data_IF_821137689710
#
_entry.id   IF_821137689710
#
_cell.length_a   1.000
_cell.length_b   1.000
_cell.length_c   1.000
_cell.angle_alpha   90.00
_cell.angle_beta   90.00
_cell.angle_gamma   90.00
#
_symmetry.space_group_name_H-M   'P 1'
#
loop_
_entity.id
_entity.type
_entity.pdbx_description
1 polymer ?
#
# COMPACT_ATOMS: atom_id res chain seq x y z
N UNK A 1 -33.77 -4.66 25.85
CA UNK A 1 -32.51 -4.83 25.01
C UNK A 1 -31.37 -5.65 26.15
N UNK A 2 -30.93 -6.22 26.19
CA UNK A 2 -29.86 -6.87 26.88
C UNK A 2 -28.36 -5.60 27.03
N UNK A 3 -28.12 -5.83 28.33
CA UNK A 3 -27.24 -4.52 28.03
C UNK A 3 -25.54 -5.56 27.62
N UNK A 4 -25.16 -4.49 26.88
CA UNK A 4 -23.83 -4.80 26.22
C UNK A 4 -22.85 -5.50 27.31
N UNK A 5 -22.04 -6.26 26.94
CA UNK A 5 -21.10 -7.20 27.91
C UNK A 5 -19.98 -5.85 27.79
N UNK A 6 -19.88 -4.97 27.26
CA UNK A 6 -18.56 -4.42 27.47
C UNK A 6 -18.89 -3.01 28.54
N UNK A 7 -20.11 -2.71 28.57
CA UNK A 7 -20.69 -2.00 29.41
C UNK A 7 -20.56 -2.59 30.77
N UNK A 8 -21.02 -3.76 31.31
CA UNK A 8 -20.43 -4.72 32.23
C UNK A 8 -19.17 -4.68 32.51
N UNK A 9 -18.62 -4.73 31.63
CA UNK A 9 -16.97 -4.96 31.81
C UNK A 9 -16.73 -2.69 32.41
N UNK A 10 -17.19 -2.14 31.96
CA UNK A 10 -17.20 -0.82 32.23
C UNK A 10 -17.12 -0.61 33.71
N UNK A 11 -17.75 -0.57 33.97
CA UNK A 11 -18.73 -1.17 35.48
C UNK A 11 -17.64 -1.54 36.29
N UNK A 12 -16.99 -2.73 36.25
CA UNK A 12 -16.35 -3.79 37.18
C UNK A 12 -15.10 -2.83 37.37
N UNK A 13 -14.92 -2.53 36.02
CA UNK A 13 -13.48 -1.25 36.07
C UNK A 13 -13.78 0.08 36.98
N UNK A 14 -14.64 1.05 36.75
CA UNK A 14 -15.16 1.94 37.13
C UNK A 14 -14.91 1.90 38.74
N UNK A 15 -16.06 0.54 39.11
CA UNK A 15 -15.92 -0.15 40.50
C UNK A 15 -14.44 -0.06 41.12
N UNK A 16 -13.63 -0.77 40.32
CA UNK A 16 -12.27 -1.11 40.90
C UNK A 16 -11.10 0.40 41.18
N UNK A 17 -11.30 1.04 40.43
CA UNK A 17 -11.25 2.37 39.99
C UNK A 17 -11.36 3.23 41.39
N UNK A 18 -12.40 3.62 41.88
CA UNK A 18 -12.95 4.20 42.74
C UNK A 18 -12.82 3.66 44.17
N UNK A 19 -12.38 2.18 43.91
CA UNK A 19 -11.61 1.38 45.61
C UNK A 19 -10.42 1.68 45.32
N UNK A 20 -9.85 1.51 44.41
CA UNK A 20 -8.10 1.52 44.42
C UNK A 20 -7.36 2.70 43.84
N UNK A 21 -7.99 3.77 43.10
CA UNK A 21 -7.33 4.63 42.51
C UNK A 21 -8.55 6.04 42.27
N UNK A 22 -9.01 6.45 43.15
CA UNK A 22 -9.94 7.91 42.95
C UNK A 22 -9.23 8.78 42.36
N UNK A 23 -7.89 8.91 41.94
CA UNK A 23 -7.31 9.99 41.30
C UNK A 23 -7.11 9.73 39.92
N UNK A 24 -7.44 8.28 39.33
CA UNK A 24 -7.31 7.80 37.84
C UNK A 24 -6.22 8.50 37.77
N UNK A 25 -5.19 7.85 38.22
CA UNK A 25 -3.91 8.09 38.15
C UNK A 25 -3.06 7.11 37.68
N UNK A 26 -3.48 5.72 37.56
CA UNK A 26 -3.50 4.17 37.10
C UNK A 26 -1.96 3.43 37.61
N UNK A 27 -1.67 4.47 38.56
CA UNK A 27 0.00 3.50 39.08
C UNK A 27 -0.72 2.19 39.83
N UNK A 28 -0.41 1.27 39.55
CA UNK A 28 -0.76 0.11 40.80
C UNK A 28 0.41 -0.71 40.72
N UNK A 29 1.06 -1.50 41.63
CA UNK A 29 1.96 -1.85 42.21
C UNK A 29 0.95 -3.81 42.06
N UNK A 30 1.84 -4.63 41.80
CA UNK A 30 1.55 -6.30 42.05
C UNK A 30 0.40 -6.68 41.42
N UNK A 31 -0.30 -7.50 42.33
CA UNK A 31 -1.75 -8.18 42.31
C UNK A 31 -2.66 -7.24 41.19
N UNK A 32 -3.23 -5.70 41.77
CA UNK A 32 -3.53 -5.11 41.33
C UNK A 32 -3.72 -4.39 40.47
N UNK A 33 -2.14 -3.98 39.48
CA UNK A 33 -1.37 -3.99 38.12
C UNK A 33 -2.24 -4.99 37.43
N UNK A 34 -2.01 -6.37 37.92
CA UNK A 34 -2.34 -7.54 36.92
C UNK A 34 -3.86 -7.42 36.76
N UNK A 35 -4.64 -7.34 37.66
CA UNK A 35 -6.31 -7.30 37.73
C UNK A 35 -6.46 -6.20 36.69
N UNK A 36 -6.02 -5.09 36.93
CA UNK A 36 -6.00 -3.64 36.02
C UNK A 36 -6.23 -4.42 34.52
N UNK A 37 -4.85 -4.69 34.36
CA UNK A 37 -4.54 -5.10 33.25
C UNK A 37 -5.48 -6.14 32.41
N UNK A 38 -5.73 -6.90 33.24
CA UNK A 38 -6.71 -7.90 32.59
C UNK A 38 -8.15 -7.49 32.33
N UNK A 39 -8.87 -6.73 33.19
CA UNK A 39 -10.06 -5.54 33.14
C UNK A 39 -10.04 -5.16 32.34
N UNK A 40 -8.69 -4.32 31.47
CA UNK A 40 -8.80 -3.89 30.46
C UNK A 40 -8.11 -4.15 28.99
N UNK A 41 -7.78 -5.24 28.64
CA UNK A 41 -7.90 -6.56 27.97
C UNK A 41 -9.42 -7.07 27.42
N UNK A 42 -9.57 -7.11 28.82
CA UNK A 42 -11.35 -7.61 28.55
C UNK A 42 -12.12 -6.83 27.73
N UNK A 43 -12.45 -5.35 28.57
CA UNK A 43 -13.26 -4.35 28.33
C UNK A 43 -12.77 -4.08 26.85
N UNK A 44 -11.65 -4.12 26.20
CA UNK A 44 -11.35 -3.53 25.15
C UNK A 44 -11.71 -4.66 24.27
N UNK A 45 -11.81 -5.62 24.77
CA UNK A 45 -12.07 -7.50 23.50
C UNK A 45 -13.51 -7.03 23.56
N UNK A 46 -14.19 -7.37 24.53
CA UNK A 46 -15.38 -7.00 24.07
C UNK A 46 -15.93 -5.77 23.58
N UNK A 47 -15.13 -4.70 23.86
CA UNK A 47 -15.36 -3.75 22.95
C UNK A 47 -15.50 -3.63 21.30
N UNK A 48 -14.21 -4.02 20.79
CA UNK A 48 -14.15 -4.64 19.24
C UNK A 48 -15.09 -5.83 18.81
N UNK A 49 -15.82 -6.85 19.82
CA UNK A 49 -16.32 -7.64 19.47
C UNK A 49 -17.69 -7.18 19.12
N UNK A 50 -17.79 -5.98 20.23
CA UNK A 50 -18.87 -5.23 20.24
C UNK A 50 -19.98 -4.23 18.92
N UNK A 51 -18.37 -3.79 18.38
CA UNK A 51 -18.44 -3.11 17.39
C UNK A 51 -18.06 -3.50 16.16
N UNK A 52 -17.61 -4.45 15.75
CA UNK A 52 -17.27 -4.95 14.68
C UNK A 52 -17.41 -5.86 14.42
N UNK A 53 -17.86 -7.18 15.52
CA UNK A 53 -18.62 -8.30 15.58
C UNK A 53 -17.38 -9.45 14.14
N UNK A 54 -18.04 -9.88 13.68
CA UNK A 54 -17.84 -11.16 12.62
C UNK A 54 -16.83 -10.31 11.15
N UNK A 55 -16.83 -9.10 11.42
CA UNK A 55 -15.83 -8.63 10.34
C UNK A 55 -14.11 -8.62 10.50
N UNK A 56 -14.09 -9.11 11.82
CA UNK A 56 -12.94 -9.48 12.03
C UNK A 56 -12.13 -10.60 12.10
N UNK A 57 -13.53 -11.42 11.90
CA UNK A 57 -13.29 -12.82 11.21
C UNK A 57 -12.92 -12.89 9.45
N UNK A 58 -13.98 -12.22 8.71
CA UNK A 58 -13.88 -12.13 7.50
C UNK A 58 -11.92 -11.44 7.46
N UNK A 59 -11.78 -10.45 7.81
CA UNK A 59 -10.39 -9.85 8.09
C UNK A 59 -9.07 -11.05 8.24
N UNK A 60 -9.37 -12.13 9.10
CA UNK A 60 -8.34 -13.31 9.46
C UNK A 60 -8.71 -14.09 7.86
N UNK A 61 -10.03 -14.12 7.43
CA UNK A 61 -9.77 -14.45 6.22
C UNK A 61 -9.17 -14.06 4.84
N UNK A 62 -9.05 -12.79 4.74
CA UNK A 62 -8.14 -11.94 3.76
C UNK A 62 -7.14 -11.75 4.18
N UNK A 63 -6.87 -11.79 5.51
CA UNK A 63 -4.85 -12.08 5.84
C UNK A 63 -4.81 -13.26 5.54
N UNK A 64 -5.35 -15.09 5.17
CA UNK A 64 -4.66 -15.65 4.90
C UNK A 64 -4.55 -15.94 3.79
N UNK A 65 -5.63 -15.14 2.75
CA UNK A 65 -5.02 -15.22 1.37
C UNK A 65 -4.01 -14.50 1.24
N UNK A 66 -3.94 -13.04 1.41
CA UNK A 66 -2.80 -12.45 1.46
C UNK A 66 -1.06 -13.20 1.90
N UNK A 67 -1.06 -13.95 2.65
CA UNK A 67 -0.26 -14.61 3.53
C UNK A 67 0.24 -15.53 2.08
N UNK A 68 -1.03 -16.48 1.62
CA UNK A 68 -0.39 -17.24 0.89
C UNK A 68 0.23 -16.71 -0.34
N UNK A 69 -0.55 -15.89 -1.21
CA UNK A 69 -0.20 -14.94 -2.47
C UNK A 69 1.54 -14.78 -2.44
N UNK A 70 1.42 -13.89 -0.92
CA UNK A 70 3.14 -13.45 -0.65
C UNK A 70 4.17 -14.21 -0.69
N UNK A 71 3.69 -15.85 0.39
CA UNK A 71 4.22 -16.45 -0.26
C UNK A 71 4.70 -17.47 -1.06
N UNK A 72 3.85 -17.39 -2.03
CA UNK A 72 3.91 -18.25 -3.51
C UNK A 72 4.75 -17.29 -4.34
N UNK A 73 4.37 -15.61 -3.92
CA UNK A 73 5.53 -14.94 -4.84
C UNK A 73 7.22 -14.83 -3.95
N UNK A 74 7.10 -15.16 -3.14
CA UNK A 74 8.63 -14.99 -2.32
C UNK A 74 9.40 -16.61 -2.85
N UNK A 75 8.60 -17.24 -2.99
CA UNK A 75 9.09 -18.65 -3.67
C UNK A 75 9.31 -18.43 -4.88
N UNK A 76 8.32 -18.18 -5.55
CA UNK A 76 8.50 -17.50 -7.47
C UNK A 76 9.99 -17.07 -7.70
N UNK A 77 9.73 -16.00 -7.35
CA UNK A 77 10.89 -14.95 -7.64
C UNK A 77 12.16 -14.82 -6.69
N UNK A 78 11.92 -15.77 -5.68
CA UNK A 78 13.09 -16.16 -4.83
C UNK A 78 13.99 -14.63 -4.35
N UNK A 79 12.73 -14.52 -3.76
CA UNK A 79 12.77 -13.15 -2.73
C UNK A 79 13.35 -13.25 -1.41
N UNK A 80 13.98 -12.83 -0.62
CA UNK A 80 14.90 -13.02 0.28
C UNK A 80 13.75 -12.84 1.23
N UNK A 81 12.46 -11.98 0.96
CA UNK A 81 11.04 -11.55 1.75
C UNK A 81 10.43 -10.22 1.49
N UNK A 82 9.54 -9.35 2.29
CA UNK A 82 8.94 -8.38 1.71
C UNK A 82 8.40 -7.75 3.08
N UNK A 83 8.34 -6.17 2.14
CA UNK A 83 8.49 -5.20 3.33
C UNK A 83 6.58 -5.16 3.27
N UNK A 84 5.56 -5.06 4.50
CA UNK A 84 4.25 -4.30 4.63
C UNK A 84 4.63 -2.61 5.19
N UNK A 85 3.93 -1.74 5.44
CA UNK A 85 4.13 -0.77 6.15
C UNK A 85 3.77 -0.90 7.60
N UNK A 86 3.95 -0.22 8.82
CA UNK A 86 4.01 -0.36 10.26
C UNK A 86 2.45 -0.95 10.35
N UNK A 87 1.43 -0.08 10.14
CA UNK A 87 0.22 -0.26 10.16
C UNK A 87 -0.41 -2.09 9.73
N UNK A 88 0.14 -2.07 8.38
CA UNK A 88 -0.74 -3.25 7.78
C UNK A 88 0.14 -4.52 8.48
N UNK A 89 1.35 -4.29 8.50
CA UNK A 89 2.24 -5.91 9.11
C UNK A 89 1.46 -5.65 10.36
N UNK A 90 1.29 -4.90 11.41
CA UNK A 90 1.14 -4.80 12.62
C UNK A 90 -0.31 -5.70 12.95
N UNK A 91 -1.54 -5.30 11.36
CA UNK A 91 -2.76 -5.57 11.67
C UNK A 91 -2.42 -7.26 10.90
N UNK A 92 -1.88 -7.58 9.87
CA UNK A 92 -1.66 -8.90 9.57
C UNK A 92 -1.26 -10.31 10.73
N UNK A 93 -0.03 -9.49 11.57
CA UNK A 93 0.31 -10.13 12.93
C UNK A 93 -0.93 -10.47 13.98
N UNK A 94 -1.84 -9.63 13.97
CA UNK A 94 -2.61 -9.57 15.08
C UNK A 94 -3.57 -8.86 14.48
N UNK A 95 -4.99 -8.94 14.73
CA UNK A 95 -5.80 -7.55 14.26
C UNK A 95 -6.68 -7.20 15.36
N UNK A 96 -6.61 -7.73 16.32
CA UNK A 96 -7.27 -7.80 17.91
C UNK A 96 -6.27 -6.97 18.58
N UNK A 97 -4.71 -7.38 18.30
CA UNK A 97 -3.83 -6.92 19.11
C UNK A 97 -3.70 -4.81 18.24
N UNK A 98 -3.73 -5.03 16.88
CA UNK A 98 -3.78 -3.72 16.48
C UNK A 98 -4.76 -2.82 16.40
N UNK A 99 -6.10 -3.53 17.00
CA UNK A 99 -6.97 -2.96 16.69
C UNK A 99 -7.52 -2.36 18.49
N UNK A 100 -7.19 -2.72 19.18
CA UNK A 100 -6.85 -2.55 20.66
C UNK A 100 -6.05 -1.25 20.81
N UNK A 101 -4.87 -1.15 20.00
CA UNK A 101 -3.94 -0.02 20.18
C UNK A 101 -4.77 1.02 19.34
N UNK A 102 -6.07 1.16 18.78
CA UNK A 102 -6.74 2.29 18.08
C UNK A 102 -7.48 2.91 19.15
N UNK A 103 -8.02 1.79 20.14
CA UNK A 103 -8.93 2.29 21.30
C UNK A 103 -8.15 3.23 21.88
N UNK A 104 -6.87 2.80 22.61
CA UNK A 104 -5.95 3.48 23.86
C UNK A 104 -5.94 4.32 24.27
N UNK A 105 -5.86 5.34 23.88
CA UNK A 105 -6.00 6.93 24.42
C UNK A 105 -7.74 6.78 24.82
N UNK A 106 -8.86 7.27 23.81
CA UNK A 106 -10.39 6.82 24.15
C UNK A 106 -10.92 6.31 25.40
N UNK A 107 -10.23 4.92 25.45
CA UNK A 107 -10.65 4.39 26.48
C UNK A 107 -9.97 5.02 28.04
N UNK A 108 -8.99 5.46 28.19
CA UNK A 108 -8.08 5.97 29.02
C UNK A 108 -9.02 7.71 29.61
N UNK A 109 -9.22 8.25 28.91
CA UNK A 109 -10.26 9.55 28.53
C UNK A 109 -11.59 8.98 29.27
N UNK A 110 -12.31 7.46 28.87
CA UNK A 110 -13.26 7.08 29.52
C UNK A 110 -13.28 7.15 30.78
N UNK A 111 -12.00 6.17 31.64
CA UNK A 111 -11.61 5.63 32.56
C UNK A 111 -11.54 7.18 33.72
N UNK A 112 -10.42 8.23 33.16
CA UNK A 112 -10.92 9.59 33.45
C UNK A 112 -12.27 10.28 33.92
N UNK A 113 -12.68 10.00 33.09
CA UNK A 113 -14.66 10.43 32.78
C UNK A 113 -14.58 11.85 32.30
N UNK A 114 -13.48 11.80 31.49
CA UNK A 114 -13.24 13.24 30.75
C UNK A 114 -14.44 12.82 29.18
N UNK A 115 -14.90 12.23 29.32
CA UNK A 115 -15.69 11.16 28.23
C UNK A 115 -16.93 10.36 28.89
N UNK A 116 -17.88 10.31 28.50
CA UNK A 116 -18.92 9.20 28.87
C UNK A 116 -19.02 8.34 28.02
N UNK A 117 -19.75 6.55 28.18
CA UNK A 117 -19.76 5.89 27.70
C UNK A 117 -20.47 6.05 26.23
N UNK A 118 -21.15 7.06 25.96
CA UNK A 118 -21.91 6.93 24.60
C UNK A 118 -20.99 7.91 24.17
N UNK A 119 -20.29 8.76 24.03
CA UNK A 119 -19.30 9.52 23.62
C UNK A 119 -17.85 8.54 23.05
N UNK A 120 -17.96 7.64 24.01
CA UNK A 120 -17.00 6.62 23.74
C UNK A 120 -17.21 5.58 22.49
N UNK A 121 -18.53 5.49 23.30
CA UNK A 121 -18.93 4.27 22.19
C UNK A 121 -18.95 5.10 20.33
N UNK A 122 -19.27 5.95 20.00
CA UNK A 122 -19.05 7.19 19.13
C UNK A 122 -17.52 6.86 18.18
N UNK A 123 -16.96 7.72 19.22
CA UNK A 123 -15.69 7.91 18.88
C UNK A 123 -14.63 6.72 18.59
N UNK A 124 -14.57 6.47 19.69
CA UNK A 124 -13.76 4.61 19.68
C UNK A 124 -13.88 4.08 18.31
N UNK A 125 -15.81 3.81 18.15
CA UNK A 125 -16.47 2.69 17.44
C UNK A 125 -15.93 3.09 16.11
N UNK A 126 -15.99 4.57 15.82
CA UNK A 126 -15.71 5.15 14.58
C UNK A 126 -14.21 4.92 14.20
N UNK A 127 -13.48 4.83 15.19
CA UNK A 127 -11.63 4.49 14.42
C UNK A 127 -11.47 3.40 14.38
N UNK A 128 -12.41 2.56 15.53
CA UNK A 128 -11.76 1.03 15.03
C UNK A 128 -12.54 0.39 13.39
N UNK A 129 -13.87 1.28 13.28
CA UNK A 129 -14.49 0.71 11.90
C UNK A 129 -13.62 1.27 10.90
N UNK A 130 -12.88 2.59 10.93
CA UNK A 130 -11.91 2.99 10.24
C UNK A 130 -10.25 2.53 10.06
N UNK A 131 -10.31 2.14 11.00
CA UNK A 131 -8.85 1.17 10.30
C UNK A 131 -9.09 -0.20 10.53
N UNK A 132 -10.43 -0.88 10.53
CA UNK A 132 -10.39 -2.28 9.87
C UNK A 132 -10.40 -2.20 8.20
N UNK A 133 -11.89 -1.52 7.86
CA UNK A 133 -11.78 -0.71 6.53
C UNK A 133 -10.29 -0.45 5.51
N UNK A 134 -9.58 0.48 6.77
CA UNK A 134 -8.60 1.00 5.94
C UNK A 134 -7.32 -0.33 5.59
N UNK A 135 -7.24 -1.08 7.26
CA UNK A 135 -6.78 -2.36 6.34
C UNK A 135 -7.12 -3.24 5.50
N UNK A 136 -8.00 -3.47 5.58
CA UNK A 136 -9.33 -4.93 4.73
C UNK A 136 -8.56 -4.06 3.18
N UNK A 137 -9.16 -2.76 3.02
CA UNK A 137 -8.13 -2.02 1.44
C UNK A 137 -7.23 -2.49 1.17
N UNK A 138 -6.00 -2.47 2.09
CA UNK A 138 -4.91 -2.73 2.15
C UNK A 138 -4.27 -3.98 1.52
N UNK A 139 -4.94 -4.66 2.44
CA UNK A 139 -5.24 -6.39 2.30
C UNK A 139 -5.31 -6.94 0.73
N UNK A 140 -6.16 -6.34 0.17
CA UNK A 140 -7.11 -6.25 -1.27
C UNK A 140 -6.06 -5.72 -2.04
N UNK A 141 -5.69 -4.28 -2.10
CA UNK A 141 -4.62 -3.77 -3.35
C UNK A 141 -3.50 -4.50 -2.93
N UNK A 142 -2.77 -5.09 -1.78
CA UNK A 142 -1.70 -5.74 -1.95
C UNK A 142 -1.99 -7.08 -2.68
N UNK A 143 -2.72 -8.31 -2.11
CA UNK A 143 -3.10 -9.19 -2.75
C UNK A 143 -3.18 -9.44 -4.26
N UNK A 144 -3.94 -8.24 -4.73
CA UNK A 144 -3.96 -7.79 -6.64
C UNK A 144 -2.94 -8.21 -7.17
N UNK A 145 -1.67 -6.89 -6.53
CA UNK A 145 -0.29 -6.73 -6.48
C UNK A 145 0.16 -8.17 -6.57
N UNK A 146 0.54 -9.14 -5.49
CA UNK A 146 0.93 -9.71 -5.58
C UNK A 146 0.49 -11.15 -6.25
N UNK A 147 -0.78 -11.20 -6.90
CA UNK A 147 -1.15 -12.07 -7.76
C UNK A 147 -0.72 -11.80 -8.60
N UNK A 148 -0.90 -10.46 -9.17
CA UNK A 148 -0.44 -9.88 -10.62
C UNK A 148 1.05 -10.27 -10.97
N UNK A 149 1.94 -10.57 -9.99
CA UNK A 149 3.34 -10.54 -10.11
C UNK A 149 3.44 -11.64 -10.13
N UNK A 150 2.57 -12.82 -9.58
CA UNK A 150 2.63 -14.06 -9.56
C UNK A 150 2.43 -14.93 -11.04
N UNK A 151 1.32 -14.42 -11.49
CA UNK A 151 0.83 -14.92 -12.34
C UNK A 151 1.94 -14.47 -13.65
N UNK A 152 2.47 -13.16 -13.77
CA UNK A 152 3.24 -12.80 -14.80
C UNK A 152 4.92 -13.53 -14.34
N UNK A 153 4.79 -14.43 -13.49
CA UNK A 153 5.97 -15.44 -13.36
C UNK A 153 5.98 -16.52 -14.35
N UNK A 154 4.41 -16.73 -14.21
CA UNK A 154 3.92 -18.22 -15.10
C UNK A 154 4.11 -17.77 -16.70
N UNK A 155 4.79 -15.97 -17.15
CA UNK A 155 4.66 -15.96 -17.83
C UNK A 155 6.02 -16.00 -18.51
N UNK A 156 7.00 -16.33 -17.93
CA UNK A 156 8.35 -16.47 -17.52
C UNK A 156 9.25 -14.83 -17.50
N UNK A 157 8.48 -14.70 -16.46
CA UNK A 157 9.00 -13.04 -16.22
C UNK A 157 10.15 -13.07 -14.95
N UNK A 158 10.82 -12.29 -14.45
CA UNK A 158 11.77 -12.06 -13.66
C UNK A 158 11.69 -10.30 -12.84
N UNK A 159 11.78 -10.50 -11.36
CA UNK A 159 12.23 -9.13 -11.04
C UNK A 159 13.72 -8.77 -11.38
N UNK A 160 14.08 -7.75 -11.84
CA UNK A 160 15.28 -6.96 -11.88
C UNK A 160 15.40 -5.58 -10.96
N UNK A 161 14.54 -5.39 -10.30
CA UNK A 161 14.13 -4.14 -9.14
C UNK A 161 13.36 -4.51 -8.19
N UNK A 162 13.54 -4.98 -6.94
CA UNK A 162 15.26 -4.32 -6.47
C UNK A 162 16.47 -5.11 -6.52
N UNK A 163 17.29 -5.03 -6.68
CA UNK A 163 18.36 -5.95 -7.00
C UNK A 163 18.80 -6.56 -5.07
N UNK A 164 18.45 -6.15 -4.39
CA UNK A 164 18.60 -6.83 -3.12
C UNK A 164 17.48 -7.90 -2.67
N UNK A 165 16.46 -7.81 -3.69
CA UNK A 165 15.79 -9.24 -3.32
C UNK A 165 14.52 -9.16 -2.27
N UNK A 166 14.42 -8.05 -1.84
CA UNK A 166 13.69 -7.69 -0.52
C UNK A 166 12.12 -6.92 -1.29
N UNK A 167 10.63 -7.65 -1.61
CA UNK A 167 9.58 -6.42 -2.33
C UNK A 167 9.21 -5.72 -0.94
N UNK A 168 8.75 -4.42 -1.54
CA UNK A 168 7.89 -3.09 -0.74
C UNK A 168 6.66 -3.17 -0.96
N UNK A 169 5.52 -3.18 0.11
CA UNK A 169 4.36 -3.28 -0.32
C UNK A 169 4.04 -1.47 0.34
N UNK A 170 4.83 -1.03 0.46
CA UNK A 170 4.76 0.23 0.50
C UNK A 170 5.60 1.70 -0.02
N UNK A 171 5.19 2.99 0.32
CA UNK A 171 6.43 3.97 0.06
C UNK A 171 6.67 4.50 0.90
N UNK A 172 6.63 4.39 2.24
CA UNK A 172 7.22 5.01 3.62
C UNK A 172 8.54 5.14 3.21
N UNK A 173 9.42 6.40 3.36
CA UNK A 173 10.60 6.61 3.44
C UNK A 173 11.65 6.52 2.03
N UNK A 174 10.85 6.10 1.11
CA UNK A 174 11.93 5.81 -0.14
C UNK A 174 11.71 7.36 -1.42
N UNK A 175 11.41 8.36 -0.80
CA UNK A 175 11.13 9.88 -1.47
C UNK A 175 11.92 10.64 -1.01
N UNK A 176 12.95 10.94 -0.38
CA UNK A 176 14.22 11.63 0.45
C UNK A 176 14.38 12.65 -0.56
N UNK A 177 15.17 11.74 -1.94
CA UNK A 177 16.15 11.92 -2.36
C UNK A 177 15.74 12.98 -3.91
N UNK A 178 14.11 13.59 -3.80
CA UNK A 178 13.83 14.07 -4.97
C UNK A 178 13.55 13.49 -6.27
N UNK A 179 13.38 11.99 -5.77
CA UNK A 179 13.15 10.95 -7.22
C UNK A 179 11.53 10.23 -6.58
N UNK A 180 10.83 9.52 -7.52
CA UNK A 180 10.31 8.47 -7.15
C UNK A 180 10.45 7.02 -7.81
N UNK A 181 10.81 6.08 -7.03
CA UNK A 181 11.79 4.64 -7.52
C UNK A 181 10.45 3.79 -7.80
N UNK A 182 10.26 2.77 -8.92
CA UNK A 182 9.59 1.49 -8.97
C UNK A 182 9.45 0.80 -7.28
N UNK A 183 7.82 0.70 -7.09
CA UNK A 183 8.27 -0.72 -5.87
C UNK A 183 8.96 -1.79 -6.61
N UNK A 184 8.50 -2.46 -7.94
CA UNK A 184 9.23 -3.55 -8.79
C UNK A 184 9.43 -2.75 -10.07
N UNK A 185 10.49 -3.61 -10.67
CA UNK A 185 10.38 -4.04 -12.46
C UNK A 185 10.78 -5.24 -12.67
N UNK A 186 9.77 -5.71 -13.24
CA UNK A 186 10.02 -7.18 -14.02
C UNK A 186 10.60 -6.99 -15.26
N UNK A 187 11.04 -7.92 -16.14
CA UNK A 187 11.52 -8.30 -17.76
C UNK A 187 11.07 -9.70 -17.68
N UNK A 188 9.66 -9.50 -18.76
CA UNK A 188 9.43 -10.49 -19.47
C UNK A 188 9.84 -10.93 -20.74
N UNK A 189 10.19 -12.19 -20.14
CA UNK A 189 11.35 -13.23 -22.02
C UNK A 189 9.89 -12.58 -23.19
N UNK A 190 11.05 -11.98 -24.48
CA UNK A 190 10.48 -11.65 -25.39
C UNK A 190 9.13 -10.60 -25.61
N UNK A 191 9.42 -10.10 -24.57
CA UNK A 191 8.52 -8.63 -24.30
C UNK A 191 8.93 -7.48 -23.49
N UNK A 192 9.94 -7.60 -23.19
CA UNK A 192 10.39 -6.61 -22.35
C UNK A 192 9.80 -6.22 -20.90
N UNK A 193 10.25 -4.82 -20.68
CA UNK A 193 10.12 -4.36 -18.95
C UNK A 193 8.81 -3.53 -19.22
N UNK A 194 8.35 -3.98 -17.84
CA UNK A 194 7.46 -3.52 -16.57
C UNK A 194 8.00 -3.17 -15.51
N UNK A 195 7.30 -1.31 -15.08
CA UNK A 195 7.87 -0.52 -13.95
C UNK A 195 6.75 -0.28 -13.05
N UNK A 196 6.25 -0.73 -11.76
CA UNK A 196 4.93 -0.71 -11.22
C UNK A 196 5.63 -0.02 -10.06
N UNK A 197 4.70 0.87 -9.78
CA UNK A 197 4.37 2.00 -8.63
C UNK A 197 3.29 1.97 -7.96
N UNK A 198 3.36 1.62 -6.78
CA UNK A 198 2.18 1.43 -5.44
C UNK A 198 2.17 2.67 -4.93
N UNK A 199 0.65 3.22 -4.56
CA UNK A 199 -0.07 4.59 -4.39
C UNK A 199 0.95 5.99 -4.75
N UNK A 200 1.03 5.81 -5.67
CA UNK A 200 1.88 7.21 -6.39
C UNK A 200 1.02 8.01 -7.16
N UNK A 201 1.69 9.35 -6.98
CA UNK A 201 2.63 10.31 -6.16
C UNK A 201 2.37 10.20 -4.76
N UNK A 202 3.61 9.74 -4.23
CA UNK A 202 3.58 10.65 -3.18
C UNK A 202 4.77 11.55 -2.73
N UNK A 203 4.70 12.54 -1.52
CA UNK A 203 5.62 14.08 -1.66
C UNK A 203 6.72 13.67 -1.62
N UNK A 204 7.94 14.39 -2.16
CA UNK A 204 9.73 14.12 -2.03
C UNK A 204 9.94 15.07 -1.28
N UNK A 205 11.21 14.85 -0.71
CA UNK A 205 11.72 15.76 0.50
C UNK A 205 11.82 16.84 -0.16
N UNK A 206 12.26 18.42 0.83
CA UNK A 206 12.20 19.80 0.54
C UNK A 206 12.96 19.88 1.47
N UNK A 207 14.09 21.22 1.13
CA UNK A 207 14.71 21.75 2.72
C UNK A 207 14.05 22.91 2.47
N UNK A 208 13.71 23.65 1.88
CA UNK A 208 13.63 24.65 1.92
C UNK A 208 12.40 25.33 1.21
N UNK A 209 11.88 27.00 0.85
CA UNK A 209 10.62 27.40 0.46
C UNK A 209 10.44 27.09 -0.99
N UNK A 210 11.42 27.50 -1.55
CA UNK A 210 11.22 26.88 -2.94
C UNK A 210 11.35 25.68 -3.39
N UNK A 211 11.87 24.92 -2.58
CA UNK A 211 11.51 23.48 -2.92
C UNK A 211 10.14 22.72 -2.74
N UNK A 212 9.57 23.25 -1.68
CA UNK A 212 8.37 23.13 -1.16
C UNK A 212 7.50 23.51 -2.14
N UNK A 213 7.83 24.83 -3.01
CA UNK A 213 6.63 24.95 -4.00
C UNK A 213 6.80 24.03 -5.01
N UNK A 214 8.19 23.26 -5.79
CA UNK A 214 8.30 22.68 -6.33
C UNK A 214 7.46 21.03 -5.96
N UNK A 215 7.51 20.91 -4.97
CA UNK A 215 7.43 19.47 -4.00
C UNK A 215 5.90 19.33 -4.28
N UNK A 216 5.04 20.82 -3.52
CA UNK A 216 3.63 20.94 -3.42
C UNK A 216 2.69 20.25 -4.33
N UNK A 217 2.85 20.09 -5.47
CA UNK A 217 2.42 19.62 -6.85
C UNK A 217 1.97 18.12 -6.09
N UNK A 218 2.78 17.52 -5.62
CA UNK A 218 2.83 15.80 -5.11
C UNK A 218 2.05 15.75 -3.52
N UNK A 219 1.82 17.23 -3.10
CA UNK A 219 0.77 16.63 -2.23
C UNK A 219 -0.52 17.10 -2.32
N UNK A 220 -0.70 17.36 -3.76
CA UNK A 220 -1.53 17.86 -4.22
C UNK A 220 -2.60 16.84 -5.34
N UNK A 221 -1.64 16.28 -6.08
CA UNK A 221 -1.48 14.99 -7.00
C UNK A 221 -2.49 14.09 -6.27
N UNK A 222 -3.44 13.59 -7.31
CA UNK A 222 -4.20 12.29 -7.03
C UNK A 222 -3.42 10.99 -7.09
N UNK A 223 -3.98 9.97 -6.17
CA UNK A 223 -2.79 8.77 -6.16
C UNK A 223 -3.99 7.39 -5.95
N UNK A 224 -3.67 7.34 -7.23
CA UNK A 224 -4.44 5.72 -7.52
C UNK A 224 -3.32 5.00 -7.22
N UNK A 225 -3.91 3.81 -6.93
CA UNK A 225 -3.81 2.53 -6.13
C UNK A 225 -2.17 1.42 -6.83
N UNK A 226 -2.52 1.38 -7.99
CA UNK A 226 -0.97 1.61 -8.71
C UNK A 226 -0.56 1.50 -10.34
N UNK A 227 -0.05 2.64 -10.16
CA UNK A 227 0.60 3.10 -11.98
C UNK A 227 1.59 2.25 -12.60
N UNK A 228 1.59 1.54 -13.85
CA UNK A 228 2.39 0.58 -14.56
C UNK A 228 3.12 1.71 -15.83
N UNK A 229 4.32 1.04 -16.38
CA UNK A 229 5.26 1.86 -17.13
C UNK A 229 5.79 1.18 -17.98
N UNK A 230 5.29 0.68 -18.99
CA UNK A 230 6.37 0.01 -19.90
C UNK A 230 7.57 0.48 -20.15
N UNK A 231 8.51 -0.28 -20.10
CA UNK A 231 10.12 -0.21 -20.20
C UNK A 231 10.63 0.08 -18.43
N UNK A 232 11.83 0.16 -18.21
CA UNK A 232 12.73 -0.03 -16.80
C UNK A 232 12.63 1.48 -16.95
N UNK A 233 11.44 1.75 -16.05
CA UNK A 233 11.85 3.52 -15.46
C UNK A 233 12.09 3.06 -14.15
N UNK A 234 13.31 4.04 -13.70
CA UNK A 234 13.50 4.22 -12.36
C UNK A 234 13.30 5.60 -11.72
N UNK A 235 12.51 6.22 -11.84
CA UNK A 235 11.86 7.60 -11.58
C UNK A 235 10.87 8.06 -12.40
N UNK A 236 9.92 8.66 -11.92
CA UNK A 236 8.56 8.87 -12.43
C UNK A 236 8.79 10.33 -12.32
N UNK A 237 9.58 10.89 -11.43
CA UNK A 237 9.24 12.92 -11.32
C UNK A 237 9.58 13.46 -12.46
N UNK A 238 8.65 14.39 -12.56
CA UNK A 238 8.64 15.33 -13.62
C UNK A 238 8.02 16.72 -13.17
N UNK A 239 9.17 17.44 -11.84
CA UNK A 239 8.64 18.55 -11.96
C UNK A 239 8.80 19.86 -12.85
N UNK A 240 7.54 20.74 -12.69
CA UNK A 240 7.31 21.41 -13.44
C UNK A 240 6.38 21.36 -14.54
N UNK A 241 5.76 19.89 -14.13
CA UNK A 241 4.26 19.72 -15.17
C UNK A 241 2.92 19.74 -14.28
N UNK A 242 1.93 19.40 -14.55
CA UNK A 242 0.50 18.83 -14.03
C UNK A 242 0.62 17.61 -15.23
N UNK A 243 0.00 16.67 -14.50
CA UNK A 243 0.37 16.15 -13.08
C UNK A 243 2.22 16.09 -13.01
N UNK A 244 2.94 15.75 -11.77
CA UNK A 244 4.18 16.15 -11.48
C UNK A 244 5.07 14.71 -11.83
N UNK A 245 4.27 14.32 -12.92
CA UNK A 245 4.80 12.59 -12.44
C UNK A 245 4.60 12.15 -14.18
N UNK A 246 6.10 11.68 -14.94
CA UNK A 246 5.58 11.00 -16.09
C UNK A 246 4.25 10.14 -16.52
N UNK A 247 3.89 10.70 -17.34
CA UNK A 247 2.44 9.53 -17.84
C UNK A 247 2.46 8.42 -18.10
N UNK A 248 1.99 7.74 -17.21
CA UNK A 248 2.02 5.79 -16.87
C UNK A 248 1.13 5.11 -18.18
N UNK A 249 1.31 4.58 -18.46
CA UNK A 249 0.61 3.98 -19.51
C UNK A 249 -0.36 3.10 -19.09
N UNK A 250 -0.58 2.50 -17.93
CA UNK A 250 -1.44 2.13 -17.01
C UNK A 250 -1.57 2.19 -15.87
N UNK A 251 -3.35 2.26 -15.24
CA UNK A 251 -3.52 2.46 -13.98
C UNK A 251 -4.30 1.33 -13.77
N UNK A 252 -3.99 0.42 -12.80
CA UNK A 252 -4.73 -0.24 -11.76
C UNK A 252 -5.34 0.11 -10.90
N UNK A 253 -6.59 0.29 -10.39
CA UNK A 253 -7.01 0.52 -9.28
C UNK A 253 -8.30 -0.19 -8.77
N UNK A 254 -7.84 -0.36 -7.19
CA UNK A 254 -8.50 -1.77 -6.72
C UNK A 254 -9.87 -1.62 -5.77
N UNK A 255 -10.73 -1.94 -5.58
CA UNK A 255 -12.47 -1.80 -5.12
C UNK A 255 -12.51 -3.03 -3.91
N UNK A 256 -12.44 -3.02 -2.82
CA UNK A 256 -12.65 -4.14 -1.82
C UNK A 256 -14.04 -3.98 -1.16
N UNK A 257 -14.64 -2.77 -1.26
CA UNK A 257 -15.87 -3.24 -1.12
C UNK A 257 -17.21 -3.53 -1.75
N UNK A 258 -18.48 -3.89 -1.70
CA UNK A 258 -19.39 -4.48 -2.61
C UNK A 258 -19.85 -3.31 -2.98
N UNK A 259 -20.45 -2.06 -2.28
CA UNK A 259 -21.11 -0.67 -2.57
C UNK A 259 -20.16 0.06 -2.59
N UNK A 260 -18.99 -0.38 -2.82
CA UNK A 260 -17.95 1.17 -3.53
C UNK A 260 -18.06 1.85 -4.32
N UNK A 261 -19.24 1.99 -5.13
CA UNK A 261 -19.48 2.52 -6.43
C UNK A 261 -20.38 3.89 -5.62
N UNK A 262 -21.40 3.50 -4.41
CA UNK A 262 -22.27 4.88 -3.93
C UNK A 262 -21.99 5.39 -2.80
N UNK A 263 -20.91 5.18 -2.64
CA UNK A 263 -19.60 5.62 -1.25
C UNK A 263 -19.33 7.16 -1.89
N UNK A 264 -19.30 7.76 -1.03
CA UNK A 264 -19.02 9.48 -1.28
C UNK A 264 -17.63 10.01 -0.37
N UNK A 265 -16.93 10.63 -1.29
CA UNK A 265 -15.64 11.15 -0.74
C UNK A 265 -15.96 13.00 -0.68
N UNK A 266 -15.15 13.70 -0.13
CA UNK A 266 -15.12 14.92 0.01
C UNK A 266 -13.78 15.33 -0.16
N UNK A 267 -13.31 16.13 -1.56
CA UNK A 267 -12.20 16.05 -2.50
C UNK A 267 -11.96 17.31 -1.87
N UNK A 268 -10.92 18.16 -1.35
CA UNK A 268 -10.23 19.48 -1.48
C UNK A 268 -9.62 19.31 -2.59
N UNK A 269 -9.95 19.65 -3.55
CA UNK A 269 -9.12 19.99 -5.21
C UNK A 269 -7.99 20.41 -4.86
N UNK A 270 -7.36 20.14 -6.46
CA UNK A 270 -6.52 20.60 -7.14
C UNK A 270 -6.12 22.11 -6.61
N UNK A 271 -7.00 22.49 -6.55
CA UNK A 271 -6.75 24.07 -6.89
C UNK A 271 -6.58 25.02 -5.33
N UNK A 272 -5.47 24.72 -4.81
CA UNK A 272 -5.47 25.16 -3.40
C UNK A 272 -4.17 25.53 -3.90
N UNK A 273 -4.12 27.18 -3.32
CA UNK A 273 -2.92 27.68 -3.58
C UNK A 273 -1.54 26.81 -2.62
N UNK A 274 -0.53 26.71 -3.19
CA UNK A 274 0.41 26.22 -2.11
C UNK A 274 0.97 27.13 -0.88
N UNK A 275 0.78 26.63 0.28
CA UNK A 275 1.16 26.59 1.79
C UNK A 275 2.18 27.27 1.03
N UNK A 276 3.13 28.25 1.99
CA UNK A 276 4.05 28.71 2.46
C UNK A 276 4.48 28.10 3.42
N UNK A 277 6.15 27.66 3.65
CA UNK A 277 7.32 26.76 4.38
C UNK A 277 6.58 27.22 5.46
N UNK A 278 6.17 28.67 6.18
CA UNK A 278 5.70 28.72 7.50
C UNK A 278 4.53 28.71 7.80
N UNK A 279 3.19 29.06 6.82
CA UNK A 279 2.12 27.98 7.04
C UNK A 279 1.80 26.90 7.39
N UNK A 280 2.66 26.09 6.10
CA UNK A 280 2.87 24.52 6.53
C UNK A 280 3.78 24.08 7.53
N UNK A 281 4.63 25.38 8.65
CA UNK A 281 5.24 24.75 9.76
C UNK A 281 4.33 25.10 10.90
N UNK A 282 3.30 26.44 11.06
CA UNK A 282 2.54 26.87 11.33
C UNK A 282 0.92 25.60 11.36
N UNK A 283 1.16 24.80 10.32
CA UNK A 283 -0.12 23.66 10.19
C UNK A 283 0.47 22.21 11.15
N UNK A 284 1.92 22.21 11.04
CA UNK A 284 2.40 21.24 11.56
C UNK A 284 2.72 21.38 13.21
N UNK A 285 2.73 22.48 13.31
CA UNK A 285 3.11 22.52 14.69
C UNK A 285 1.96 23.22 15.75
N UNK A 286 1.15 23.27 14.67
CA UNK A 286 -0.71 23.46 15.46
C UNK A 286 -1.08 22.01 15.52
N UNK A 287 -0.76 20.73 14.64
CA UNK A 287 -1.45 19.66 14.62
C UNK A 287 -0.05 19.00 15.56
N UNK A 288 0.88 19.44 15.68
CA UNK A 288 1.98 18.71 16.96
C UNK A 288 1.18 19.20 18.01
N UNK A 289 0.76 20.91 18.45
CA UNK A 289 0.39 21.07 19.30
C UNK A 289 -0.93 20.42 19.52
N UNK A 290 -1.96 20.48 18.79
CA UNK A 290 -3.55 20.26 19.00
C UNK A 290 -2.87 18.27 19.77
N UNK A 291 -2.26 17.47 19.31
CA UNK A 291 -1.41 16.46 19.74
C UNK A 291 -0.79 16.48 21.05
N UNK A 292 -0.07 17.72 21.59
CA UNK A 292 0.10 17.97 22.96
C UNK A 292 -1.03 18.36 23.47
N UNK A 293 -2.11 19.06 23.32
CA UNK A 293 -2.63 19.79 23.83
C UNK A 293 -4.03 19.08 24.19
N UNK A 294 -4.02 17.97 23.37
CA UNK A 294 -4.49 16.99 24.01
C UNK A 294 -3.98 16.06 24.98
N UNK A 295 -3.04 15.81 24.70
CA UNK A 295 -1.87 15.26 25.74
C UNK A 295 -1.93 15.68 27.08
N UNK A 296 -1.94 17.24 27.34
CA UNK A 296 -1.43 18.00 28.48
C UNK A 296 -3.16 18.70 28.99
N UNK A 297 -4.36 18.57 28.40
CA UNK A 297 -5.51 19.02 28.86
C UNK A 297 -5.39 20.53 28.96
N UNK A 298 -5.10 21.23 28.17
CA UNK A 298 -5.06 22.58 28.18
C UNK A 298 -6.29 23.25 27.40
N UNK A 299 -7.27 23.72 27.16
CA UNK A 299 -8.43 24.33 26.71
C UNK A 299 -8.14 25.35 25.83
N UNK A 300 -8.18 25.24 24.98
CA UNK A 300 -7.78 26.65 23.77
C UNK A 300 -8.08 27.72 24.17
N UNK A 301 -7.45 28.56 24.46
CA UNK A 301 -7.56 30.18 24.11
C UNK A 301 -7.47 30.91 23.23
N UNK A 302 -7.87 31.18 21.77
CA UNK A 302 -8.40 32.13 21.10
C UNK A 302 -7.30 32.80 20.61
N UNK A 303 -7.11 31.71 19.29
CA UNK A 303 -5.93 32.11 17.79
C UNK A 303 -6.79 32.01 16.58
N UNK A 304 -7.16 33.25 16.43
CA UNK A 304 -7.91 33.53 15.32
C UNK A 304 -8.41 32.38 13.84
N UNK A 305 -9.39 32.98 14.25
CA UNK A 305 -10.69 32.98 12.93
C UNK A 305 -9.70 33.64 11.73
N UNK A 306 -9.32 33.04 10.33
CA UNK A 306 -9.24 33.34 8.93
C UNK A 306 -8.62 31.85 8.03
N UNK A 307 -9.62 31.74 7.78
CA UNK A 307 -9.47 30.81 6.46
C UNK A 307 -10.73 30.20 5.94
N UNK A 308 -11.33 31.19 5.00
CA UNK A 308 -12.50 30.77 4.06
C UNK A 308 -12.52 29.20 4.04
N UNK A 309 -13.82 28.83 4.27
CA UNK A 309 -14.19 27.99 3.99
C UNK A 309 -14.26 27.42 2.28
N UNK A 310 -13.21 26.68 2.06
CA UNK A 310 -12.88 26.10 0.47
C UNK A 310 -13.90 25.34 0.35
N UNK A 311 -14.90 25.69 -0.36
CA UNK A 311 -16.25 24.29 -1.11
C UNK A 311 -15.62 22.92 -1.35
N UNK A 312 -15.70 22.01 -0.62
CA UNK A 312 -15.48 20.64 -0.66
C UNK A 312 -16.31 20.25 -1.72
N UNK A 313 -15.89 19.66 -2.69
CA UNK A 313 -16.59 18.71 -3.62
C UNK A 313 -16.96 17.64 -3.33
N UNK A 314 -18.33 17.57 -3.55
CA UNK A 314 -18.81 15.24 -3.06
C UNK A 314 -18.79 14.64 -4.15
N UNK A 315 -17.72 13.95 -4.43
CA UNK A 315 -17.89 13.20 -5.52
C UNK A 315 -18.34 11.72 -5.23
N UNK A 316 -18.97 10.67 -5.99
CA UNK A 316 -19.27 9.35 -6.11
C UNK A 316 -17.88 8.77 -6.08
N UNK A 317 -17.47 6.93 -5.61
CA UNK A 317 -16.17 6.88 -6.01
C UNK A 317 -15.87 6.61 -7.43
N UNK A 318 -16.81 5.79 -8.19
CA UNK A 318 -16.95 5.96 -9.32
C UNK A 318 -16.39 6.97 -10.22
N UNK A 319 -16.82 8.28 -9.61
CA UNK A 319 -16.31 9.76 -10.61
C UNK A 319 -15.13 10.25 -9.62
N UNK A 320 -14.64 9.74 -8.45
CA UNK A 320 -12.84 9.85 -8.37
C UNK A 320 -11.81 8.88 -8.92
N UNK A 321 -12.45 7.50 -9.29
CA UNK A 321 -12.08 7.00 -10.48
C UNK A 321 -12.52 7.26 -11.60
N UNK A 322 -12.99 7.75 -12.52
CA UNK A 322 -13.00 8.44 -13.56
C UNK A 322 -12.15 9.93 -13.66
N UNK A 323 -11.62 10.57 -12.38
CA UNK A 323 -10.51 11.93 -12.65
C UNK A 323 -9.37 10.84 -12.26
N UNK A 324 -9.01 9.81 -12.02
CA UNK A 324 -7.83 9.34 -12.21
C UNK A 324 -7.42 9.18 -13.65
N UNK A 325 -7.98 8.56 -14.17
CA UNK A 325 -7.99 8.40 -15.53
C UNK A 325 -7.83 9.60 -16.55
N UNK A 326 -8.71 10.73 -16.57
CA UNK A 326 -8.59 11.79 -16.94
C UNK A 326 -7.26 12.86 -16.53
N UNK A 327 -6.90 12.88 -15.29
CA UNK A 327 -6.09 13.54 -14.96
C UNK A 327 -4.62 12.80 -15.24
N UNK A 328 -4.49 11.47 -15.23
CA UNK A 328 -3.22 10.99 -15.70
C UNK A 328 -3.19 10.63 -17.00
N UNK A 329 -4.49 11.05 -17.83
CA UNK A 329 -4.81 10.25 -19.03
C UNK A 329 -3.65 8.94 -19.59
N UNK A 330 -4.15 8.00 -19.14
CA UNK A 330 -3.14 6.71 -19.23
C UNK A 330 -3.71 6.19 -20.56
N UNK A 331 -2.60 5.06 -21.33
CA UNK A 331 -3.73 4.57 -22.28
C UNK A 331 -4.68 3.46 -22.29
N UNK A 332 -4.82 3.01 -21.02
CA UNK A 332 -5.72 2.60 -20.44
C UNK A 332 -5.71 2.51 -18.72
N UNK A 333 -6.97 2.65 -18.31
CA UNK A 333 -7.08 2.19 -16.66
C UNK A 333 -8.14 0.86 -16.29
N UNK A 334 -7.35 0.25 -16.15
CA UNK A 334 -8.35 -1.00 -15.30
C UNK A 334 -8.78 -0.98 -14.08
N UNK A 335 -10.35 -0.92 -13.67
CA UNK A 335 -10.79 -0.99 -12.21
C UNK A 335 -10.85 -2.48 -11.85
N UNK A 336 -10.14 -3.26 -10.95
CA UNK A 336 -10.23 -4.43 -9.91
C UNK A 336 -10.90 -4.33 -8.79
N UNK A 337 -12.30 -4.87 -9.13
CA UNK A 337 -12.99 -4.93 -8.29
C UNK A 337 -13.26 -6.43 -7.24
N UNK A 338 -13.42 -6.43 -6.13
CA UNK A 338 -13.69 -8.04 -5.66
C UNK A 338 -15.00 -8.04 -5.84
N UNK A 339 -16.38 -7.20 -5.79
CA UNK A 339 -17.42 -8.04 -5.70
C UNK A 339 -17.61 -7.65 -7.36
N UNK A 340 -19.35 -7.86 -7.91
CA UNK A 340 -19.91 -7.26 -8.50
C UNK A 340 -20.04 -5.49 -8.86
N UNK A 341 -19.88 -4.74 -9.83
CA UNK A 341 -19.97 -3.80 -10.29
C UNK A 341 -21.47 -3.76 -11.35
N UNK A 342 -22.37 -3.09 -10.77
CA UNK A 342 -23.55 -2.76 -11.54
C UNK A 342 -23.35 -2.42 -13.00
N UNK A 343 -24.07 -2.81 -13.78
CA UNK A 343 -23.77 -2.56 -15.62
C UNK A 343 -24.04 -1.38 -15.42
N UNK A 344 -24.66 -0.38 -15.35
CA UNK A 344 -24.65 0.90 -15.37
C UNK A 344 -23.46 1.80 -14.90
N UNK A 345 -22.25 1.16 -13.86
CA UNK A 345 -21.35 1.96 -13.48
C UNK A 345 -20.50 1.46 -14.59
N UNK A 346 -20.16 0.48 -15.12
CA UNK A 346 -19.59 -0.23 -15.93
C UNK A 346 -19.72 0.24 -17.42
N UNK A 347 -20.41 0.71 -17.69
CA UNK A 347 -20.96 1.09 -19.05
C UNK A 347 -20.17 2.53 -19.02
N UNK A 348 -20.72 3.22 -17.14
CA UNK A 348 -20.17 4.61 -17.92
C UNK A 348 -18.59 4.66 -17.60
N UNK A 349 -17.71 3.72 -16.66
CA UNK A 349 -16.10 3.89 -16.77
C UNK A 349 -15.73 3.50 -17.71
N UNK A 350 -16.11 2.62 -18.82
CA UNK A 350 -15.82 2.25 -20.24
C UNK A 350 -15.59 3.54 -21.40
N UNK A 351 -16.56 4.05 -21.14
CA UNK A 351 -16.67 5.60 -21.63
C UNK A 351 -15.86 6.35 -21.24
N UNK A 352 -15.17 5.95 -19.89
CA UNK A 352 -13.78 6.94 -20.03
C UNK A 352 -12.65 5.79 -19.82
N UNK A 353 -12.35 5.30 -20.57
CA UNK A 353 -11.69 4.22 -20.93
C UNK A 353 -10.87 3.19 -19.58
N UNK A 354 -11.55 3.01 -19.08
CA UNK A 354 -11.67 2.14 -17.58
C UNK A 354 -12.30 0.82 -17.88
N UNK A 355 -11.99 0.44 -18.27
CA UNK A 355 -11.96 -1.76 -18.47
C UNK A 355 -12.34 -1.81 -16.90
N UNK A 356 -13.40 -2.60 -16.36
CA UNK A 356 -13.66 -3.08 -15.07
C UNK A 356 -13.61 -4.35 -15.43
N UNK A 357 -12.84 -4.99 -14.38
CA UNK A 357 -12.85 -6.32 -14.05
C UNK A 357 -13.61 -6.74 -12.87
N UNK A 358 -14.22 -7.30 -12.77
CA UNK A 358 -15.13 -7.03 -11.36
C UNK A 358 -15.25 -8.96 -10.85
N UNK A 359 -16.17 -9.22 -9.29
CA UNK A 359 -16.24 -10.26 -8.97
C UNK A 359 -14.62 -11.48 -9.35
N UNK A 360 -13.98 -10.86 -9.00
CA UNK A 360 -12.35 -11.45 -8.83
C UNK A 360 -12.06 -11.59 -7.64
N UNK A 361 -13.36 -11.43 -6.54
CA UNK A 361 -12.98 -12.05 -5.20
C UNK A 361 -11.42 -12.41 -4.92
N UNK A 362 -10.84 -13.09 -4.18
CA UNK A 362 -9.66 -13.38 -4.42
C UNK A 362 -9.33 -14.72 -4.76
N UNK A 363 -9.64 -14.75 -6.57
CA UNK A 363 -9.14 -15.63 -7.29
C UNK A 363 -7.71 -15.04 -8.74
N UNK A 364 -7.28 -15.83 -8.73
CA UNK A 364 -5.79 -15.34 -9.17
C UNK A 364 -6.34 -15.67 -10.55
N UNK A 365 -7.10 -16.74 -11.19
CA UNK A 365 -7.40 -16.71 -12.79
C UNK A 365 -8.17 -15.87 -13.01
N UNK A 366 -8.74 -14.97 -12.34
CA UNK A 366 -9.58 -13.91 -12.67
C UNK A 366 -8.66 -12.46 -12.96
N UNK A 367 -7.59 -12.13 -12.36
CA UNK A 367 -6.50 -11.22 -13.20
C UNK A 367 -5.26 -11.82 -13.94
N UNK A 368 -5.87 -13.03 -14.73
CA UNK A 368 -5.31 -13.49 -16.30
C UNK A 368 -5.21 -12.17 -17.05
N UNK A 369 -6.68 -11.47 -17.10
CA UNK A 369 -7.22 -10.45 -18.40
C UNK A 369 -6.03 -9.21 -17.95
N UNK A 370 -5.95 -9.19 -16.48
CA UNK A 370 -5.42 -7.73 -16.66
C UNK A 370 -3.55 -8.10 -16.65
N UNK A 371 -3.14 -9.37 -16.94
CA UNK A 371 -1.60 -9.35 -16.90
C UNK A 371 -1.66 -9.71 -18.17
N UNK A 372 -2.45 -10.10 -19.17
CA UNK A 372 -2.52 -9.92 -20.46
C UNK A 372 -2.28 -8.59 -20.86
N UNK A 373 -3.05 -7.26 -20.45
CA UNK A 373 -3.24 -5.85 -21.03
C UNK A 373 -1.66 -5.51 -20.59
N UNK A 374 -1.22 -5.83 -19.00
CA UNK A 374 0.44 -5.74 -19.00
C UNK A 374 1.19 -6.11 -19.88
N UNK A 375 1.24 -7.36 -20.16
CA UNK A 375 2.24 -7.86 -21.53
C UNK A 375 1.93 -7.31 -22.89
N UNK A 376 1.06 -6.49 -22.87
CA UNK A 376 0.90 -5.59 -24.55
C UNK A 376 1.16 -4.57 -23.88
N UNK A 377 1.35 -4.17 -23.10
CA UNK A 377 2.52 -2.56 -22.62
C UNK A 377 4.08 -2.64 -22.28
N UNK A 378 4.65 -4.00 -21.79
CA UNK A 378 5.90 -3.93 -21.82
C UNK A 378 6.53 -3.68 -22.88
N UNK A 379 7.50 -2.84 -22.88
CA UNK A 379 8.78 -2.53 -23.86
C UNK A 379 10.04 -2.94 -23.78
N UNK A 380 10.64 -3.73 -25.05
CA UNK A 380 11.96 -3.97 -24.80
C UNK A 380 12.81 -2.31 -24.48
N UNK A 381 13.78 -2.56 -23.73
CA UNK A 381 14.89 -1.68 -23.51
C UNK A 381 16.22 -2.10 -24.23
N UNK A 382 16.93 -1.17 -25.25
CA UNK A 382 18.48 -1.47 -25.77
C UNK A 382 19.17 -1.41 -24.19
N UNK A 383 19.77 -2.77 -23.91
CA UNK A 383 21.05 -2.30 -22.95
C UNK A 383 21.59 -3.45 -22.55
N UNK A 384 22.64 -4.32 -22.68
CA UNK A 384 23.50 -5.02 -22.11
C UNK A 384 23.66 -4.98 -20.63
N UNK A 385 23.58 -6.29 -19.56
CA UNK A 385 23.71 -6.51 -18.51
C UNK A 385 25.23 -6.87 -18.12
N UNK A 386 25.81 -5.99 -17.53
CA UNK A 386 27.22 -6.11 -17.04
C UNK A 386 27.39 -7.31 -16.18
N UNK A 387 28.09 -8.71 -16.43
CA UNK A 387 28.24 -9.69 -15.37
C UNK A 387 29.73 -9.58 -15.06
N UNK A 388 30.08 -9.63 -13.79
CA UNK A 388 31.27 -10.17 -13.15
C UNK A 388 31.65 -11.18 -13.45
N UNK A 389 32.69 -12.32 -13.76
CA UNK A 389 32.85 -13.49 -13.22
C UNK A 389 34.04 -13.79 -13.22
N UNK A 390 34.59 -14.54 -12.38
CA UNK A 390 35.93 -14.82 -12.36
C UNK A 390 36.96 -15.60 -13.68
N UNK A 391 38.02 -14.45 -13.57
CA UNK A 391 39.32 -15.12 -14.62
C UNK A 391 38.54 -16.13 -14.98
N UNK A 392 39.02 -17.08 -14.20
CA UNK A 392 39.30 -18.47 -14.78
C UNK A 392 37.89 -19.03 -15.66
N UNK A 393 36.74 -18.88 -14.90
CA UNK A 393 35.41 -18.61 -15.73
C UNK A 393 35.68 -18.43 -17.32
N UNK A 394 36.22 -16.89 -17.33
CA UNK A 394 36.31 -16.18 -18.57
C UNK A 394 36.99 -16.96 -19.68
N UNK A 395 38.18 -17.13 -18.56
CA UNK A 395 39.20 -17.38 -19.53
C UNK A 395 38.32 -19.39 -20.16
N UNK A 396 37.52 -20.29 -19.38
CA UNK A 396 37.12 -21.24 -20.32
C UNK A 396 36.07 -20.75 -21.12
N UNK A 397 35.72 -19.38 -20.98
CA UNK A 397 34.57 -19.26 -22.09
C UNK A 397 35.27 -18.65 -23.09
N UNK A 398 36.69 -18.24 -23.15
CA UNK A 398 37.58 -17.91 -24.36
C UNK A 398 37.95 -19.06 -24.89
N UNK A 399 38.20 -19.89 -24.06
CA UNK A 399 38.85 -21.58 -24.76
C UNK A 399 37.78 -22.42 -25.43
N UNK A 400 36.70 -22.09 -25.01
CA UNK A 400 35.21 -22.36 -25.76
C UNK A 400 35.20 -21.66 -26.99
N UNK A 401 35.35 -20.38 -26.85
CA UNK A 401 35.10 -19.41 -28.03
C UNK A 401 35.55 -19.98 -29.40
N UNK A 402 37.54 -19.85 -29.12
CA UNK A 402 38.61 -20.45 -30.32
C UNK A 402 38.10 -22.07 -30.46
N UNK A 403 37.52 -22.55 -29.76
CA UNK A 403 37.15 -24.09 -30.43
C UNK A 403 36.37 -24.05 -31.28
N UNK A 404 34.92 -23.13 -30.87
CA UNK A 404 33.75 -22.68 -31.97
C UNK A 404 34.29 -22.01 -32.97
N UNK A 405 34.74 -21.06 -32.93
CA UNK A 405 35.74 -20.36 -34.01
C UNK A 405 36.08 -21.13 -35.24
N UNK A 406 37.09 -22.35 -34.71
CA UNK A 406 37.55 -23.21 -36.10
C UNK A 406 36.51 -24.19 -36.82
N UNK A 407 34.98 -23.54 -36.26
CA UNK A 407 34.02 -24.47 -36.98
C UNK A 407 32.96 -23.52 -37.74
N UNK A 408 32.74 -22.20 -37.63
CA UNK A 408 32.68 -20.98 -38.55
C UNK A 408 32.79 -19.66 -38.16
N UNK A 409 32.27 -18.90 -38.40
CA UNK A 409 32.46 -17.03 -38.50
C UNK A 409 32.65 -16.66 -36.97
N UNK A 410 33.52 -15.26 -37.24
CA UNK A 410 33.84 -14.84 -35.73
C UNK A 410 32.59 -14.23 -34.73
N UNK A 411 32.64 -15.57 -33.78
CA UNK A 411 31.73 -14.80 -32.62
C UNK A 411 31.93 -14.41 -31.47
N UNK A 412 30.84 -12.88 -31.21
CA UNK A 412 31.08 -12.66 -29.86
C UNK A 412 30.85 -13.28 -28.63
N UNK A 413 31.49 -12.90 -27.53
CA UNK A 413 31.49 -13.58 -26.30
C UNK A 413 29.83 -14.00 -25.72
N UNK A 414 28.73 -12.98 -26.29
CA UNK A 414 28.04 -12.96 -25.55
C UNK A 414 27.18 -14.00 -26.36
N UNK A 415 27.34 -14.52 -27.68
CA UNK A 415 26.36 -15.27 -28.56
C UNK A 415 27.39 -16.57 -28.21
N UNK A 416 28.95 -16.82 -27.64
CA UNK A 416 29.11 -17.87 -27.00
C UNK A 416 28.36 -18.34 -25.63
N UNK A 417 27.81 -17.27 -24.81
CA UNK A 417 27.55 -17.30 -23.70
C UNK A 417 25.98 -18.03 -24.05
N UNK A 418 25.05 -17.05 -24.62
CA UNK A 418 24.16 -17.82 -24.99
C UNK A 418 23.83 -19.11 -25.45
N UNK A 419 24.85 -19.89 -26.47
CA UNK A 419 24.80 -20.94 -27.10
C UNK A 419 25.00 -21.89 -25.79
N UNK A 420 25.71 -21.41 -24.78
CA UNK A 420 26.18 -22.49 -23.43
C UNK A 420 24.76 -22.32 -22.67
N UNK A 421 24.05 -21.34 -22.65
CA UNK A 421 22.96 -21.23 -21.71
C UNK A 421 22.25 -22.12 -22.78
N UNK A 422 21.63 -21.92 -23.50
CA UNK A 422 20.58 -22.47 -24.78
C UNK A 422 21.04 -24.58 -24.76
N UNK A 423 22.12 -24.57 -24.41
CA UNK A 423 22.47 -26.19 -24.25
C UNK A 423 22.19 -26.26 -23.10
N UNK A 424 22.54 -25.43 -22.33
CA UNK A 424 22.38 -26.54 -20.76
C UNK A 424 20.77 -26.61 -20.69
N UNK A 425 20.06 -25.58 -21.19
CA UNK A 425 18.55 -25.13 -21.03
C UNK A 425 17.64 -26.63 -21.46
N UNK A 426 18.47 -26.84 -22.96
CA UNK A 426 17.89 -27.99 -23.76
C UNK A 426 18.42 -29.64 -22.42
N UNK A 427 19.35 -29.75 -21.88
CA UNK A 427 20.53 -30.64 -21.25
C UNK A 427 20.24 -30.45 -19.48
N UNK A 428 19.01 -29.93 -19.03
CA UNK A 428 19.32 -29.46 -17.57
C UNK A 428 19.20 -31.05 -16.64
N UNK A 429 18.74 -32.60 -17.43
CA UNK A 429 18.61 -33.30 -16.49
C UNK A 429 20.52 -33.88 -16.45
N UNK A 430 20.87 -33.54 -17.34
CA UNK A 430 22.63 -33.91 -17.27
C UNK A 430 23.73 -32.78 -16.42
N UNK A 431 22.79 -31.67 -15.78
CA UNK A 431 23.67 -30.67 -15.19
C UNK A 431 22.95 -30.54 -13.70
N UNK A 432 21.78 -31.59 -13.73
CA UNK A 432 21.21 -31.81 -11.90
C UNK A 432 22.03 -32.88 -11.36
N UNK A 433 22.61 -33.61 -12.42
CA UNK A 433 24.05 -34.91 -11.68
C UNK A 433 24.97 -34.37 -11.52
N UNK A 434 25.32 -33.13 -11.41
CA UNK A 434 26.86 -32.38 -11.14
C UNK A 434 26.26 -32.13 -10.09
#
# INVERSE_FOLDING_TARGET
>A
MEEPVWLRKYREIMKFLDKHDPKRRFKFRSDLAQKFSKLREELRDNFIEYILGSEVEVAKKWIKKLTREVEELISNYNLQGVLFSKELGSFLEDPYAHLRKKIFNYMYDLFREKIDHGEFESVAGAALRTALRTNMRSIYQTWVFASTLNILYEHGSYIVYPEHGYLSFERSGKQKLGWIPPNVVVYVKGRGFLSFFIEAPRPIGWEDSQDLKKAWSFYTALRPDILVYGGKVLNIVKLGHDPPIERPHIIVECKELEEWHIRIRDMRGPFAKPLTAEEWRSKWIQGLWDGLADILGVKRAEAVETVKEKKTLRLREYQVVTLYSRFYNPDIMILVARAETPKEIKEKLLRENILTIDKVGFSKLRLERVVKILLDKAKPEAGKIALEIPWETYAKIQALQRKLMLSKSNLEVGEVIDKIVDFALENIDKLKQC
#
